data_IF_101893942576
#
_entry.id   IF_101893942576
#
_cell.length_a   1.000
_cell.length_b   1.000
_cell.length_c   1.000
_cell.angle_alpha   90.00
_cell.angle_beta   90.00
_cell.angle_gamma   90.00
#
_symmetry.space_group_name_H-M   'P 1'
#
loop_
_entity.id
_entity.type
_entity.pdbx_description
1 polymer ?
#
# COMPACT_ATOMS: atom_id res chain seq x y z
N UNK A 1 6.08 3.60 0.00
CA UNK A 1 6.65 3.07 0.84
C UNK A 1 6.96 3.13 2.12
N UNK A 2 7.38 2.77 3.26
CA UNK A 2 8.05 3.43 4.63
C UNK A 2 9.07 3.25 4.90
N UNK A 3 9.42 4.10 5.71
CA UNK A 3 10.87 4.37 6.40
C UNK A 3 10.83 3.05 7.48
N UNK A 4 12.25 2.22 7.39
CA UNK A 4 12.52 0.81 7.95
C UNK A 4 13.72 1.30 8.66
N UNK A 5 14.91 2.13 8.39
CA UNK A 5 15.93 2.64 9.40
C UNK A 5 16.29 4.28 9.10
N UNK A 6 16.58 4.69 10.07
CA UNK A 6 17.13 6.10 9.72
C UNK A 6 18.50 6.19 10.40
N UNK A 7 19.49 7.22 9.91
CA UNK A 7 20.81 7.71 10.15
C UNK A 7 20.41 9.05 10.09
N UNK A 8 21.52 9.66 10.53
CA UNK A 8 21.90 11.41 10.93
C UNK A 8 20.99 11.82 9.30
N UNK A 9 21.84 11.43 7.79
CA UNK A 9 21.68 12.29 6.93
C UNK A 9 20.92 11.75 5.85
N UNK A 10 20.15 10.09 6.34
CA UNK A 10 20.42 9.62 5.26
C UNK A 10 18.98 8.39 6.18
N UNK A 11 18.38 7.82 4.99
CA UNK A 11 16.92 6.21 5.35
C UNK A 11 16.90 5.80 4.18
N UNK A 12 16.32 4.35 4.96
CA UNK A 12 16.08 3.81 4.15
C UNK A 12 14.76 3.43 4.22
N UNK A 13 13.95 3.22 2.62
CA UNK A 13 12.91 3.05 2.36
C UNK A 13 12.92 1.34 1.85
N UNK A 14 11.45 0.79 2.72
CA UNK A 14 10.97 -0.18 1.92
C UNK A 14 10.31 0.48 1.00
N UNK A 15 10.06 -0.52 -0.14
CA UNK A 15 9.21 -0.06 -1.52
C UNK A 15 7.48 -1.00 -1.01
N UNK A 16 6.78 -0.19 -2.00
CA UNK A 16 5.48 -0.80 -1.82
C UNK A 16 5.65 -2.33 -2.75
N UNK A 17 6.53 -2.42 -3.59
CA UNK A 17 6.72 -3.44 -4.43
C UNK A 17 7.69 -4.29 -3.81
N UNK A 18 8.69 -4.17 -2.29
CA UNK A 18 8.99 -5.09 -1.33
C UNK A 18 8.23 -6.71 -1.34
N UNK A 19 9.15 -7.65 -1.36
CA UNK A 19 8.77 -8.46 -0.56
C UNK A 19 8.12 -8.68 0.57
N UNK A 20 8.61 -7.94 1.16
CA UNK A 20 8.45 -7.76 2.91
C UNK A 20 7.54 -6.94 3.04
N UNK A 21 7.27 -6.41 1.96
CA UNK A 21 5.94 -4.83 2.01
C UNK A 21 4.60 -5.67 2.13
N UNK A 22 4.06 -5.40 3.44
CA UNK A 22 2.56 -5.69 3.94
C UNK A 22 1.76 -4.63 4.04
N UNK A 23 0.83 -4.10 3.35
CA UNK A 23 0.47 -2.78 3.58
C UNK A 23 -1.18 -2.86 3.85
N UNK A 24 -1.88 -2.72 5.07
CA UNK A 24 -2.88 -2.62 5.06
C UNK A 24 -3.96 -1.88 4.45
N UNK A 25 -4.85 -2.50 3.42
CA UNK A 25 -5.52 -1.21 2.62
C UNK A 25 -7.04 -1.48 2.68
N UNK A 26 -7.56 -0.80 1.88
CA UNK A 26 -9.18 -0.07 1.78
C UNK A 26 -9.38 -0.53 0.16
N UNK A 27 -10.98 -0.97 0.37
CA UNK A 27 -11.24 -0.64 -1.27
C UNK A 27 -12.09 0.01 -1.39
N UNK A 28 -12.68 1.40 -2.60
CA UNK A 28 -13.53 1.93 -3.12
C UNK A 28 -13.94 1.93 -4.22
N UNK A 29 -15.68 1.26 -4.32
CA UNK A 29 -16.39 1.50 -3.16
C UNK A 29 -16.80 0.40 -2.30
N UNK A 30 -16.55 -0.82 -2.09
CA UNK A 30 -17.18 -2.05 -1.60
C UNK A 30 -16.75 -1.92 -0.05
N UNK A 31 -15.49 -0.98 0.43
CA UNK A 31 -15.20 -0.89 1.58
C UNK A 31 -14.54 -2.26 2.05
N UNK A 32 -14.19 -3.08 1.26
CA UNK A 32 -13.63 -4.25 1.16
C UNK A 32 -11.89 -4.23 1.88
N UNK A 33 -11.26 -4.34 3.40
CA UNK A 33 -10.25 -4.69 3.93
C UNK A 33 -9.49 -5.77 3.19
N UNK A 34 -7.86 -5.49 2.96
CA UNK A 34 -7.49 -6.21 2.48
C UNK A 34 -5.90 -5.87 2.80
N UNK A 35 -4.35 -6.76 2.49
CA UNK A 35 -3.59 -6.61 2.38
C UNK A 35 -2.37 -6.50 1.19
N UNK A 36 -2.20 -5.78 1.17
CA UNK A 36 -1.26 -5.20 -0.10
C UNK A 36 0.11 -5.83 -0.09
N UNK A 37 0.08 -7.03 -0.56
CA UNK A 37 1.65 -7.38 -0.60
C UNK A 37 2.51 -7.35 -1.79
N UNK A 38 3.81 -7.13 -1.84
CA UNK A 38 4.45 -7.06 -2.42
C UNK A 38 5.63 -7.97 -2.94
N UNK A 39 5.83 -8.13 -4.11
CA UNK A 39 6.18 -9.04 -4.92
C UNK A 39 8.49 -9.04 -5.38
N UNK A 40 8.95 -7.93 -5.39
CA UNK A 40 10.03 -7.83 -5.26
C UNK A 40 9.76 -7.20 -7.31
N UNK A 41 8.26 -7.11 -7.66
CA UNK A 41 7.93 -6.56 -8.94
C UNK A 41 6.83 -5.13 -8.50
N UNK A 42 6.44 -4.68 -9.79
CA UNK A 42 5.64 -3.26 -10.17
C UNK A 42 4.52 -4.17 -10.05
N UNK A 43 4.11 -5.28 -9.45
CA UNK A 43 2.54 -6.21 -9.68
C UNK A 43 2.27 -6.53 -8.36
N UNK A 44 2.70 -5.88 -7.15
CA UNK A 44 1.60 -5.94 -5.71
C UNK A 44 0.49 -6.89 -5.86
N UNK A 45 -0.08 -7.40 -4.85
CA UNK A 45 -1.33 -8.45 -4.89
C UNK A 45 -2.04 -7.60 -3.77
N UNK A 46 -3.66 -8.20 -3.63
CA UNK A 46 -4.50 -7.83 -2.46
C UNK A 46 -4.40 -9.29 -2.03
N UNK A 47 -4.39 -9.75 -0.72
CA UNK A 47 -4.38 -11.28 0.18
C UNK A 47 -5.21 -10.77 1.43
N UNK A 48 -5.51 -11.85 2.43
CA UNK A 48 -5.83 -11.90 3.25
C UNK A 48 -7.70 -11.33 2.96
N UNK A 49 -8.06 -11.11 1.55
CA UNK A 49 -9.60 -10.49 1.01
C UNK A 49 -10.48 -11.93 1.89
N UNK A 50 -11.70 -11.01 2.22
CA UNK A 50 -13.08 -12.21 2.72
C UNK A 50 -13.77 -13.04 1.14
N UNK A 51 -14.08 -14.13 1.01
CA UNK A 51 -14.80 -14.78 0.06
C UNK A 51 -15.94 -13.87 -0.47
N UNK A 52 -16.55 -12.99 0.39
CA UNK A 52 -17.14 -11.99 -0.52
C UNK A 52 -17.72 -10.89 -0.58
N UNK A 53 -15.47 -10.55 -0.80
CA UNK A 53 -14.83 -9.10 -0.54
C UNK A 53 -15.43 -7.94 -1.99
N UNK A 54 -16.84 -8.55 -2.64
CA UNK A 54 -17.12 -7.52 -3.96
C UNK A 54 -15.99 -6.56 -4.03
N UNK A 55 -15.07 -6.86 -4.53
CA UNK A 55 -13.71 -6.08 -5.19
C UNK A 55 -14.11 -6.76 -6.60
N UNK A 56 -14.10 -5.07 -7.57
CA UNK A 56 -13.93 -5.24 -9.05
C UNK A 56 -12.92 -4.82 -9.79
N UNK A 57 -12.87 -5.15 -10.95
CA UNK A 57 -11.81 -4.55 -11.45
C UNK A 57 -11.67 -2.92 -11.73
N UNK A 58 -10.81 -1.97 -11.80
CA UNK A 58 -10.96 -0.78 -11.64
C UNK A 58 -10.75 -0.15 -10.35
N UNK A 59 -11.19 -1.12 -9.27
CA UNK A 59 -11.89 -0.39 -7.75
C UNK A 59 -10.50 0.51 -7.22
N UNK A 60 -10.33 1.39 -6.87
CA UNK A 60 -9.31 1.95 -5.76
C UNK A 60 -9.19 1.98 -4.79
N UNK A 61 -8.11 1.65 -4.51
CA UNK A 61 -7.61 0.96 -3.17
C UNK A 61 -6.63 2.23 -2.35
N UNK A 62 -7.03 2.10 -1.05
CA UNK A 62 -6.28 3.47 0.01
C UNK A 62 -5.25 2.38 0.82
N UNK A 63 -4.59 3.42 1.33
CA UNK A 63 -4.55 2.70 2.87
C UNK A 63 -5.40 3.25 4.02
N UNK A 64 -5.61 1.80 4.56
CA UNK A 64 -6.76 1.80 5.91
C UNK A 64 -6.14 2.28 6.68
N UNK A 65 -4.85 2.72 6.92
CA UNK A 65 -4.51 3.05 8.42
C UNK A 65 -4.12 2.58 10.01
N UNK A 66 -4.51 1.09 9.85
CA UNK A 66 -5.02 0.12 10.41
C UNK A 66 -3.82 -0.23 11.47
N UNK A 67 -2.38 -0.02 10.47
CA UNK A 67 -1.07 -1.07 11.42
C UNK A 67 -0.83 0.76 12.34
N UNK A 68 -0.90 1.82 11.83
CA UNK A 68 -0.46 3.42 12.88
C UNK A 68 0.57 3.70 12.21
N UNK A 69 1.36 3.31 10.79
CA UNK A 69 2.27 3.42 10.07
C UNK A 69 1.96 4.05 8.89
N UNK A 70 0.99 3.96 7.98
CA UNK A 70 0.33 4.99 7.01
C UNK A 70 -1.05 5.70 7.50
N UNK A 71 -0.63 6.71 6.99
CA UNK A 71 -2.54 7.96 7.40
C UNK A 71 -3.22 7.34 6.07
N UNK A 72 -4.64 7.04 6.86
CA UNK A 72 -5.77 6.16 6.02
C UNK A 72 -5.89 7.14 5.06
N UNK A 73 -6.42 6.48 3.87
CA UNK A 73 -7.06 7.64 2.73
C UNK A 73 -5.25 7.79 1.93
N UNK A 74 -4.91 7.29 1.55
CA UNK A 74 -3.69 7.69 0.46
C UNK A 74 -3.49 6.53 -0.43
N UNK A 75 -3.74 7.07 -1.57
CA UNK A 75 -4.38 6.22 -3.37
C UNK A 75 -2.67 5.69 -3.43
N UNK A 76 -3.21 4.39 -3.36
CA UNK A 76 -2.07 3.35 -3.67
C UNK A 76 -2.52 3.05 -5.38
N UNK A 77 -3.68 2.57 -5.90
CA UNK A 77 -3.55 1.85 -7.37
C UNK A 77 -5.20 1.51 -7.27
N UNK A 78 -5.18 0.75 -8.43
CA UNK A 78 -6.15 -0.18 -9.09
C UNK A 78 -5.96 -1.26 -9.02
N UNK A 79 -7.69 -1.87 -8.58
CA UNK A 79 -7.32 -3.35 -8.41
C UNK A 79 -7.70 -3.99 -10.39
N UNK A 80 -6.89 -4.75 -10.28
CA UNK A 80 -7.38 -6.10 -11.72
C UNK A 80 -7.10 -7.30 -11.26
N UNK A 81 -8.24 -7.93 -11.62
CA UNK A 81 -8.66 -9.05 -11.33
C UNK A 81 -7.67 -9.81 -12.63
N UNK A 82 -6.88 -10.68 -12.20
CA UNK A 82 -5.97 -12.11 -13.19
C UNK A 82 -6.15 -13.26 -12.84
N UNK A 83 -6.66 -14.58 -13.19
CA UNK A 83 -6.63 -15.92 -12.90
C UNK A 83 -6.91 -16.24 -11.54
N UNK A 84 -7.58 -15.35 -10.76
CA UNK A 84 -8.12 -15.39 -9.11
C UNK A 84 -7.18 -15.00 -8.45
N UNK A 85 -6.31 -14.23 -8.79
CA UNK A 85 -5.89 -12.93 -7.90
C UNK A 85 -6.60 -11.75 -8.11
N UNK A 86 -6.38 -10.89 -7.45
CA UNK A 86 -6.34 -9.20 -7.15
C UNK A 86 -4.83 -8.36 -7.11
N UNK A 87 -4.58 -8.12 -8.54
CA UNK A 87 -3.55 -7.13 -8.45
C UNK A 87 -3.42 -6.00 -8.51
N UNK A 88 -2.41 -4.58 -7.96
CA UNK A 88 -2.89 -3.73 -7.85
C UNK A 88 -1.94 -2.96 -8.51
N UNK A 89 -2.73 -2.01 -9.87
CA UNK A 89 -1.64 -1.53 -10.72
C UNK A 89 -1.57 -0.23 -9.50
N UNK A 90 -0.19 0.09 -9.44
CA UNK A 90 0.41 1.46 -9.09
C UNK A 90 -0.31 2.29 -9.57
N UNK A 91 -0.34 3.69 -8.78
CA UNK A 91 0.01 4.85 -9.55
C UNK A 91 1.23 5.59 -9.39
N UNK A 92 1.86 4.71 -8.39
CA UNK A 92 3.23 5.65 -8.67
C UNK A 92 4.11 4.69 -9.52
N UNK A 93 5.21 5.16 -10.59
CA UNK A 93 6.18 4.65 -10.67
C UNK A 93 7.26 4.03 -9.95
N UNK A 94 8.34 3.12 -9.64
CA UNK A 94 9.01 2.91 -9.25
C UNK A 94 10.46 2.74 -9.58
N UNK A 95 10.49 2.67 -11.02
CA UNK A 95 11.53 2.17 -11.73
C UNK A 95 12.48 3.60 -11.55
N UNK A 96 12.35 4.60 -11.50
CA UNK A 96 12.88 5.81 -11.56
C UNK A 96 12.33 7.05 -10.22
N UNK A 97 12.76 6.69 -9.46
CA UNK A 97 12.44 7.67 -8.38
C UNK A 97 13.53 8.62 -7.78
N UNK A 98 13.71 9.83 -7.87
CA UNK A 98 14.67 10.92 -7.78
C UNK A 98 14.37 11.38 -6.07
N UNK A 99 12.68 12.09 -6.34
CA UNK A 99 12.46 12.70 -5.29
C UNK A 99 11.58 11.69 -4.41
N UNK A 100 11.37 12.00 -3.11
CA UNK A 100 10.15 11.65 -2.27
C UNK A 100 9.70 12.43 -1.12
N UNK A 101 8.17 12.01 -0.88
CA UNK A 101 7.47 13.32 0.07
C UNK A 101 7.83 11.85 1.33
N UNK A 102 8.29 12.55 2.84
CA UNK A 102 8.38 11.91 4.12
C UNK A 102 6.63 12.38 4.62
N UNK A 103 5.88 11.98 4.79
CA UNK A 103 4.38 12.29 5.70
C UNK A 103 4.95 11.19 6.99
N UNK A 104 5.07 12.45 8.00
CA UNK A 104 5.37 11.51 9.56
C UNK A 104 4.07 11.35 10.16
N UNK A 105 2.82 12.03 9.29
CA UNK A 105 1.68 11.38 9.77
C UNK A 105 1.16 12.06 11.05
N UNK A 106 -0.05 12.11 11.45
CA UNK A 106 -0.54 13.01 12.75
C UNK A 106 0.35 12.49 13.84
N UNK A 107 0.92 13.10 14.60
CA UNK A 107 1.53 12.73 16.22
C UNK A 107 0.71 13.13 17.14
N UNK A 108 -0.16 11.38 17.61
CA UNK A 108 -0.74 11.49 18.71
C UNK A 108 0.12 12.38 19.34
N UNK A 109 -0.44 13.56 20.20
CA UNK A 109 0.51 14.45 21.31
C UNK A 109 0.37 13.95 22.64
N UNK A 110 -0.52 12.51 22.80
CA UNK A 110 -1.12 12.12 24.36
C UNK A 110 -0.14 11.05 24.46
N UNK A 111 0.88 10.64 24.13
CA UNK A 111 2.17 9.03 24.80
C UNK A 111 2.87 10.14 25.47
#
# INVERSE_FOLDING_TARGET
GRIVDVNFFSSRVLLVSDLNSKIPVLSEPSGSHAILSGHGTNEPTLEYLSKNNGIQDGDKIYTSGKEGIFTPGLVVGKAKIEKNKIKVLLFSDLDQITFVNINLGTLDENR
#
